data_IF_119056811344
#
_entry.id   IF_119056811344
#
_cell.length_a   1.000
_cell.length_b   1.000
_cell.length_c   1.000
_cell.angle_alpha   90.00
_cell.angle_beta   90.00
_cell.angle_gamma   90.00
#
_symmetry.space_group_name_H-M   'P 1'
#
loop_
_entity.id
_entity.type
_entity.pdbx_description
1 polymer ?
#
# COMPACT_ATOMS: atom_id res chain seq x y z
N UNK A 1 -0.96 19.49 16.49
CA UNK A 1 -0.10 18.12 17.54
C UNK A 1 1.10 18.27 18.27
N UNK A 2 0.99 20.07 19.27
CA UNK A 2 2.13 19.98 19.75
C UNK A 2 2.35 19.48 21.23
N UNK A 3 1.01 18.24 21.52
CA UNK A 3 0.77 17.81 22.85
C UNK A 3 1.84 15.99 22.83
N UNK A 4 1.76 15.99 21.61
CA UNK A 4 2.44 14.42 21.02
C UNK A 4 3.41 14.45 20.07
N UNK A 5 4.76 13.66 20.21
CA UNK A 5 5.63 13.96 19.38
C UNK A 5 5.74 13.14 17.72
N UNK A 6 4.20 13.31 17.12
CA UNK A 6 3.65 12.64 16.41
C UNK A 6 3.15 13.55 14.97
N UNK A 7 4.17 13.01 13.81
CA UNK A 7 2.94 13.80 12.54
C UNK A 7 2.43 13.04 11.58
N UNK A 8 0.71 13.85 11.85
CA UNK A 8 -0.40 13.16 11.34
C UNK A 8 0.20 14.03 9.79
N UNK A 9 -0.80 12.88 8.77
CA UNK A 9 -0.72 13.46 7.73
C UNK A 9 -2.25 13.10 7.21
N UNK A 10 -2.91 14.17 6.75
CA UNK A 10 -4.34 13.59 6.10
C UNK A 10 -4.27 12.99 4.93
N UNK A 11 -4.45 11.45 4.43
CA UNK A 11 -4.99 10.81 3.56
C UNK A 11 -6.22 10.56 3.66
N UNK A 12 -6.35 9.65 2.34
CA UNK A 12 -7.82 9.22 1.94
C UNK A 12 -7.27 7.52 1.13
N UNK A 13 -8.04 6.83 1.75
CA UNK A 13 -8.17 5.58 1.26
C UNK A 13 -9.40 5.22 0.55
N UNK A 14 -9.32 5.12 -0.77
CA UNK A 14 -10.62 4.94 -1.89
C UNK A 14 -10.88 2.91 -1.54
N UNK A 15 -12.22 2.91 -0.77
CA UNK A 15 -12.39 1.69 -0.32
C UNK A 15 -13.82 1.18 -0.97
N UNK A 16 -13.54 0.34 -1.77
CA UNK A 16 -14.96 -0.99 -2.52
C UNK A 16 -15.73 0.37 -4.00
N UNK A 17 -14.92 1.26 -3.87
CA UNK A 17 -15.64 2.30 -5.17
C UNK A 17 -15.66 1.67 -6.68
N UNK A 18 -16.22 1.78 -7.34
CA UNK A 18 -16.12 1.74 -8.51
C UNK A 18 -15.12 1.94 -9.35
N UNK A 19 -14.00 1.17 -10.25
CA UNK A 19 -12.89 0.98 -10.78
C UNK A 19 -13.35 2.45 -11.88
N UNK A 20 -13.98 3.28 -12.22
CA UNK A 20 -14.13 3.94 -13.02
C UNK A 20 -14.38 5.32 -12.49
N UNK A 21 -14.34 5.77 -11.38
CA UNK A 21 -14.51 6.44 -10.81
C UNK A 21 -13.25 6.89 -9.85
N UNK A 22 -12.09 5.93 -10.17
CA UNK A 22 -11.10 5.86 -9.04
C UNK A 22 -10.30 7.34 -9.63
N UNK A 23 -10.33 7.41 -10.34
CA UNK A 23 -9.55 8.64 -11.60
C UNK A 23 -10.16 10.15 -10.52
N UNK A 24 -11.41 10.04 -10.38
CA UNK A 24 -11.92 11.44 -10.66
C UNK A 24 -12.05 11.46 -8.86
N UNK A 25 -12.30 10.36 -8.29
CA UNK A 25 -11.89 10.29 -6.57
C UNK A 25 -11.02 10.94 -6.31
N UNK A 26 -9.37 10.25 -6.45
CA UNK A 26 -8.31 10.84 -6.22
C UNK A 26 -7.71 12.23 -6.84
N UNK A 27 -8.41 12.43 -7.76
CA UNK A 27 -8.45 13.86 -7.86
C UNK A 27 -8.99 14.67 -6.95
N UNK A 28 -10.17 14.59 -6.59
CA UNK A 28 -11.06 15.21 -5.70
C UNK A 28 -10.62 15.17 -4.30
N UNK A 29 -10.39 13.88 -4.06
CA UNK A 29 -8.96 14.14 -2.75
C UNK A 29 -8.51 14.76 -2.33
N UNK A 30 -7.54 14.89 -3.26
CA UNK A 30 -6.22 16.11 -3.39
C UNK A 30 -6.69 17.10 -3.07
N UNK A 31 -7.77 17.51 -4.41
CA UNK A 31 -8.09 18.74 -4.27
C UNK A 31 -8.33 19.57 -2.61
N UNK A 32 -9.36 18.31 -1.88
CA UNK A 32 -9.60 18.58 -0.43
C UNK A 32 -8.70 18.48 0.49
N UNK A 33 -7.42 18.68 -0.17
CA UNK A 33 -6.02 18.35 1.12
C UNK A 33 -5.63 17.09 1.17
N UNK A 34 -5.90 15.68 0.64
CA UNK A 34 -5.33 14.59 0.91
C UNK A 34 -4.03 15.02 0.68
N UNK A 35 -2.87 14.63 1.32
CA UNK A 35 -1.44 14.56 0.91
C UNK A 35 -1.19 13.05 0.62
N UNK A 36 -2.12 12.27 0.80
CA UNK A 36 -1.40 10.57 0.86
C UNK A 36 -2.97 10.17 0.33
N UNK A 37 -3.11 9.43 -1.45
CA UNK A 37 -4.12 8.63 -1.89
C UNK A 37 -3.42 7.40 -1.75
N UNK A 38 -4.63 6.42 -1.03
CA UNK A 38 -4.53 5.19 -1.29
C UNK A 38 -5.99 4.71 -2.27
N UNK A 39 -5.49 3.59 -2.58
CA UNK A 39 -6.54 2.34 -2.89
C UNK A 39 -6.88 1.03 -2.68
N UNK A 40 -7.99 0.49 -1.78
CA UNK A 40 -8.02 -0.54 -1.64
C UNK A 40 -7.69 -1.47 -2.50
N UNK A 41 -6.99 -2.16 -2.43
CA UNK A 41 -6.85 -3.33 -3.70
C UNK A 41 -7.57 -4.76 -3.95
N UNK A 42 -7.69 -5.84 -4.81
CA UNK A 42 -7.69 -6.82 -4.78
C UNK A 42 -7.57 -7.89 -4.20
N UNK A 43 -7.72 -7.51 -1.97
CA UNK A 43 -8.00 -8.72 -1.52
C UNK A 43 -8.53 -9.62 -1.43
N UNK A 44 -7.94 -10.77 -1.32
CA UNK A 44 -8.60 -12.01 -1.20
C UNK A 44 -10.08 -12.48 -0.08
N UNK A 45 -9.49 -11.48 0.94
CA UNK A 45 -10.80 -11.77 1.68
C UNK A 45 -11.60 -10.80 1.42
N UNK A 46 -12.10 -9.76 0.87
CA UNK A 46 -13.08 -8.93 0.87
C UNK A 46 -13.31 -8.97 -0.55
N UNK A 47 -14.72 -8.58 -1.14
CA UNK A 47 -15.52 -8.24 -2.66
C UNK A 47 -14.81 -7.02 -2.91
N UNK A 48 -13.58 -7.13 -3.51
CA UNK A 48 -13.59 -6.14 -4.79
C UNK A 48 -13.80 -6.11 -6.01
N UNK A 49 -14.21 -5.07 -6.50
CA UNK A 49 -14.97 -5.22 -7.61
C UNK A 49 -13.41 -5.56 -9.13
N UNK A 50 -13.42 -6.46 -9.64
CA UNK A 50 -11.99 -6.81 -10.69
C UNK A 50 -11.77 -5.54 -11.25
N UNK A 51 -10.52 -5.48 -12.21
CA UNK A 51 -10.01 -4.17 -12.38
C UNK A 51 -9.97 -3.09 -11.52
N UNK A 52 -10.03 -3.18 -10.07
CA UNK A 52 -9.71 -1.93 -9.27
C UNK A 52 -8.44 -1.59 -9.00
N UNK A 53 -7.54 -3.04 -8.95
CA UNK A 53 -6.12 -2.61 -8.90
C UNK A 53 -5.32 -1.78 -10.48
N UNK A 54 -5.87 -2.14 -11.55
CA UNK A 54 -5.72 -1.49 -12.81
C UNK A 54 -5.89 -0.15 -12.71
N UNK A 55 -7.15 0.21 -12.26
CA UNK A 55 -7.92 2.09 -12.36
C UNK A 55 -7.07 2.59 -11.00
N UNK A 56 -6.58 1.93 -9.98
CA UNK A 56 -5.97 2.87 -9.21
C UNK A 56 -4.35 2.76 -9.25
N UNK A 57 -3.55 2.21 -10.44
CA UNK A 57 -2.24 2.54 -10.58
C UNK A 57 -2.54 3.38 -11.82
N UNK A 58 -3.68 3.29 -12.50
CA UNK A 58 -3.54 4.07 -13.88
C UNK A 58 -3.62 5.78 -13.34
N UNK A 59 -5.11 5.39 -12.11
CA UNK A 59 -5.22 6.84 -11.59
C UNK A 59 -4.03 7.57 -10.88
N UNK A 60 -2.82 7.11 -10.88
CA UNK A 60 -1.60 7.79 -10.13
C UNK A 60 -1.95 7.97 -8.46
N UNK A 61 -2.43 6.98 -8.20
CA UNK A 61 -2.56 7.01 -6.22
C UNK A 61 -1.06 6.64 -5.83
N UNK A 62 -0.66 7.19 -5.02
CA UNK A 62 0.50 6.70 -3.86
C UNK A 62 0.86 5.10 -3.55
N UNK A 63 -0.01 4.72 -3.21
CA UNK A 63 -0.20 3.38 -2.46
C UNK A 63 -0.91 2.62 -3.09
N UNK A 64 -0.78 1.51 -3.90
CA UNK A 64 -1.81 0.45 -4.14
C UNK A 64 -1.85 -0.33 -2.35
N UNK A 65 -3.00 -0.73 -2.01
CA UNK A 65 -3.56 -0.98 -0.82
C UNK A 65 -3.38 -3.37 -0.84
N UNK A 66 -2.76 -3.91 -0.05
CA UNK A 66 -2.90 -5.05 0.04
C UNK A 66 -4.14 -5.71 -1.46
N UNK A 67 -2.93 -5.70 -2.79
CA UNK A 67 -3.65 -6.02 -3.55
C UNK A 67 -3.72 -7.31 -4.19
N UNK A 68 -4.11 -8.20 -3.20
CA UNK A 68 -4.23 -9.45 -3.55
C UNK A 68 -3.22 -10.53 -4.56
N UNK A 69 -3.80 -11.07 -5.44
CA UNK A 69 -3.05 -11.50 -6.83
C UNK A 69 -2.89 -10.81 -7.65
N UNK A 70 -2.50 -9.79 -7.31
CA UNK A 70 -1.79 -8.69 -8.69
C UNK A 70 -1.73 -9.31 -9.70
N UNK A 71 -2.46 -8.78 -11.02
CA UNK A 71 -1.24 -9.25 -12.09
C UNK A 71 0.23 -8.52 -12.86
N UNK A 72 0.87 -9.55 -13.46
CA UNK A 72 2.65 -8.80 -13.34
C UNK A 72 2.32 -7.49 -14.33
N UNK A 73 1.32 -7.73 -15.10
CA UNK A 73 1.40 -6.47 -15.82
C UNK A 73 1.11 -4.99 -15.03
N UNK A 74 0.25 -5.32 -13.65
CA UNK A 74 -0.31 -3.85 -13.02
C UNK A 74 0.84 -3.85 -12.04
N UNK A 75 1.80 -4.73 -12.07
CA UNK A 75 3.06 -4.81 -10.70
C UNK A 75 4.14 -3.76 -11.62
N UNK A 76 4.02 -4.09 -13.35
CA UNK A 76 5.10 -3.45 -14.43
C UNK A 76 4.45 -1.91 -14.64
N UNK A 77 3.17 -1.65 -14.31
CA UNK A 77 2.87 -0.31 -14.57
C UNK A 77 2.89 0.40 -13.30
N UNK A 78 3.13 0.06 -12.34
CA UNK A 78 2.86 0.13 -10.51
C UNK A 78 4.37 0.60 -10.59
N UNK A 79 5.52 -0.27 -11.45
CA UNK A 79 6.59 0.33 -11.10
C UNK A 79 7.19 1.41 -11.74
N UNK A 80 6.69 1.58 -13.53
CA UNK A 80 6.37 2.72 -14.14
C UNK A 80 6.34 3.91 -13.71
N UNK A 81 5.09 3.73 -12.83
CA UNK A 81 4.43 4.90 -12.57
C UNK A 81 5.19 5.69 -11.08
N UNK A 82 5.91 4.24 -10.91
CA UNK A 82 6.60 5.13 -9.18
C UNK A 82 5.71 4.78 -7.86
N UNK A 83 4.29 3.83 -8.23
CA UNK A 83 3.57 3.66 -7.22
C UNK A 83 4.11 2.61 -6.24
N UNK A 84 3.47 2.47 -4.69
CA UNK A 84 4.11 1.72 -3.53
C UNK A 84 3.14 0.37 -3.78
N UNK A 85 3.18 -0.88 -3.77
CA UNK A 85 2.64 -2.17 -3.57
C UNK A 85 2.53 -2.39 -2.53
N UNK A 86 1.76 -2.46 -1.32
CA UNK A 86 1.89 -2.34 -0.30
C UNK A 86 2.12 -4.14 0.31
N UNK A 87 2.75 -4.76 1.22
CA UNK A 87 2.84 -5.40 2.34
C UNK A 87 1.91 -5.02 3.70
N UNK A 88 1.13 -5.75 4.12
CA UNK A 88 0.50 -5.43 5.04
C UNK A 88 0.56 -6.21 6.28
N UNK A 89 0.29 -5.71 7.31
CA UNK A 89 0.28 -6.52 8.69
C UNK A 89 -1.05 -6.55 9.10
N UNK A 90 -2.13 -6.16 8.20
CA UNK A 90 -3.48 -6.35 8.79
C UNK A 90 -3.78 -7.98 8.40
N UNK A 91 -4.45 -8.90 9.66
CA UNK A 91 -5.27 -9.83 9.57
C UNK A 91 -5.72 -10.01 8.59
N UNK A 92 -5.74 -11.34 7.35
CA UNK A 92 -6.80 -11.73 6.27
C UNK A 92 -6.18 -10.78 5.35
N UNK A 93 -5.79 -9.31 5.34
CA UNK A 93 -5.10 -9.07 4.12
C UNK A 93 -3.99 -9.45 3.55
N UNK A 94 -2.91 -9.67 4.74
CA UNK A 94 -1.41 -10.47 4.60
C UNK A 94 -1.13 -11.65 3.87
N UNK A 95 -2.59 -12.61 3.99
CA UNK A 95 -2.15 -13.85 3.39
C UNK A 95 -1.77 -13.93 1.45
N UNK A 96 -1.33 -12.71 0.66
CA UNK A 96 -0.90 -12.54 -0.20
C UNK A 96 0.30 -11.84 -0.32
N UNK A 97 0.60 -11.15 1.25
CA UNK A 97 2.06 -10.48 1.47
C UNK A 97 3.09 -11.10 0.42
N UNK A 98 3.47 -12.68 0.52
CA UNK A 98 4.21 -14.03 -0.06
C UNK A 98 3.92 -13.42 -1.49
N UNK A 99 3.14 -13.78 -2.22
CA UNK A 99 2.62 -13.30 -3.47
C UNK A 99 3.41 -11.79 -4.37
N UNK A 100 2.81 -10.70 -3.12
CA UNK A 100 3.04 -9.60 -3.84
C UNK A 100 4.34 -8.98 -3.57
N UNK A 101 5.33 -9.87 -2.41
CA UNK A 101 6.49 -9.28 -2.41
C UNK A 101 7.57 -10.27 -3.09
N UNK A 102 7.39 -11.27 -3.81
CA UNK A 102 7.83 -12.06 -4.92
C UNK A 102 7.62 -11.60 -5.89
N UNK A 103 6.77 -11.16 -6.62
CA UNK A 103 6.11 -10.88 -7.70
C UNK A 103 6.98 -9.57 -7.97
N UNK A 104 6.59 -8.39 -6.78
CA UNK A 104 6.93 -7.12 -7.15
C UNK A 104 8.76 -7.22 -7.13
N UNK A 105 9.48 -7.61 -6.07
CA UNK A 105 10.79 -8.37 -6.41
C UNK A 105 11.54 -8.77 -7.58
N UNK A 106 11.07 -9.41 -8.38
CA UNK A 106 11.34 -10.05 -9.57
C UNK A 106 10.97 -9.17 -10.56
N UNK A 107 10.03 -8.21 -10.29
CA UNK A 107 9.57 -6.92 -11.18
C UNK A 107 10.62 -5.79 -11.31
N UNK A 108 11.17 -5.17 -9.50
CA UNK A 108 11.99 -4.65 -9.32
C UNK A 108 10.78 -3.24 -8.91
N UNK A 109 9.43 -3.55 -8.60
CA UNK A 109 8.09 -2.11 -8.21
C UNK A 109 8.80 -2.08 -6.61
N UNK A 110 8.29 -1.13 -6.15
CA UNK A 110 9.06 -0.36 -5.06
C UNK A 110 7.49 -0.95 -3.84
N UNK A 111 8.07 -1.82 -2.83
CA UNK A 111 7.01 -2.27 -1.70
C UNK A 111 7.34 -1.06 -0.70
N UNK A 112 5.86 -1.10 0.12
CA UNK A 112 5.64 -0.45 1.66
C UNK A 112 5.28 -1.64 2.30
N UNK A 113 5.98 -1.41 3.94
CA UNK A 113 4.90 -1.70 4.60
C UNK A 113 4.20 -1.06 5.27
N UNK A 114 2.35 -0.95 5.64
CA UNK A 114 1.65 -0.29 6.49
C UNK A 114 1.02 -1.32 7.38
N UNK A 115 -0.05 -0.92 8.51
CA UNK A 115 -0.80 -1.58 9.45
C UNK A 115 -2.17 -1.83 9.28
N UNK A 116 -2.83 -1.03 8.70
CA UNK A 116 -3.71 -0.66 8.20
C UNK A 116 -4.66 -1.17 9.36
N UNK A 117 -4.25 0.33 10.25
CA UNK A 117 -4.89 0.14 11.86
C UNK A 117 -6.34 0.30 11.97
N UNK A 118 -7.39 -0.36 12.53
CA UNK A 118 -8.58 0.95 13.12
C UNK A 118 -8.88 0.52 14.26
N UNK A 119 -7.84 -0.23 15.15
CA UNK A 119 -7.95 -0.51 16.49
C UNK A 119 -6.62 -0.48 17.32
N UNK A 120 -5.99 0.01 18.81
CA UNK A 120 -4.60 0.24 18.89
C UNK A 120 -3.97 -1.47 19.06
N UNK A 121 -4.60 -2.28 18.90
CA UNK A 121 -3.93 -3.23 18.97
C UNK A 121 -3.32 -3.84 17.58
N UNK A 122 -3.77 -3.08 16.51
CA UNK A 122 -2.91 -3.21 14.89
C UNK A 122 -1.97 -2.51 15.19
N UNK A 123 -1.44 -1.66 15.66
CA UNK A 123 -0.21 -1.09 15.51
C UNK A 123 0.89 -2.20 16.28
N UNK A 124 1.47 -2.82 15.53
CA UNK A 124 2.44 -3.75 15.92
C UNK A 124 4.00 -3.22 15.75
N UNK A 125 5.03 -3.58 16.44
CA UNK A 125 6.29 -3.19 17.22
C UNK A 125 7.02 -3.27 15.50
N UNK A 126 8.22 -2.76 15.12
CA UNK A 126 9.26 -2.63 14.40
C UNK A 126 9.84 -4.14 14.00
N UNK A 127 9.93 -4.76 15.15
CA UNK A 127 10.44 -6.12 15.43
C UNK A 127 9.15 -6.85 14.30
N UNK A 128 7.91 -6.93 14.99
CA UNK A 128 6.51 -7.26 14.33
C UNK A 128 6.60 -7.09 12.87
N UNK A 129 6.91 -5.99 12.27
CA UNK A 129 7.18 -5.90 10.71
C UNK A 129 8.27 -6.25 10.26
N UNK A 130 9.26 -6.16 10.92
CA UNK A 130 10.33 -7.04 10.44
C UNK A 130 10.09 -8.36 10.20
N UNK A 131 9.72 -9.50 11.08
CA UNK A 131 8.92 -10.97 11.35
C UNK A 131 7.81 -11.30 9.98
N UNK A 132 7.07 -10.07 9.90
CA UNK A 132 5.88 -10.50 8.61
C UNK A 132 6.88 -10.25 7.05
N UNK A 133 7.60 -8.72 7.33
CA UNK A 133 7.97 -9.36 6.03
C UNK A 133 9.15 -10.36 5.79
N UNK A 134 9.92 -10.89 6.83
CA UNK A 134 10.58 -11.97 6.30
C UNK A 134 9.70 -13.64 6.13
N UNK A 135 8.45 -13.51 7.01
CA UNK A 135 7.54 -14.88 6.68
C UNK A 135 7.03 -14.64 5.04
N UNK A 136 7.09 -13.72 4.96
CA UNK A 136 6.50 -12.93 3.14
C UNK A 136 7.63 -13.12 2.49
N UNK A 137 8.80 -13.58 2.85
CA UNK A 137 9.97 -13.93 2.15
C UNK A 137 10.68 -12.91 1.55
N UNK A 138 10.57 -11.43 1.73
CA UNK A 138 11.65 -10.63 1.89
C UNK A 138 12.86 -10.62 2.75
N UNK A 139 14.26 -10.56 1.67
CA UNK A 139 15.40 -10.76 2.30
C UNK A 139 15.81 -10.23 2.87
N UNK A 140 16.67 -10.02 4.02
CA UNK A 140 16.72 -9.10 5.02
C UNK A 140 17.31 -7.74 4.89
N UNK A 141 18.27 -7.96 4.18
CA UNK A 141 18.85 -6.58 3.02
C UNK A 141 18.14 -5.72 2.56
N UNK A 142 16.90 -6.25 2.35
CA UNK A 142 15.99 -5.63 1.42
C UNK A 142 14.90 -4.99 2.72
N UNK A 143 14.91 -5.44 3.38
CA UNK A 143 13.98 -4.89 4.94
C UNK A 143 13.97 -3.50 4.75
N UNK A 144 15.26 -3.05 5.04
CA UNK A 144 16.04 -1.48 5.22
C UNK A 144 15.01 -0.15 3.95
N UNK A 145 15.06 -1.17 3.34
CA UNK A 145 14.90 -0.01 2.01
C UNK A 145 13.38 0.00 1.77
N UNK A 146 12.40 -1.01 2.35
CA UNK A 146 10.89 -0.75 3.05
C UNK A 146 10.73 0.07 3.41
N UNK A 147 11.45 0.15 4.62
CA UNK A 147 11.13 1.16 5.76
C UNK A 147 11.67 2.57 5.49
N UNK A 148 12.88 2.40 4.54
CA UNK A 148 13.05 3.88 4.05
C UNK A 148 11.79 4.60 2.60
N UNK A 149 11.16 3.54 1.95
CA UNK A 149 10.21 3.83 1.49
C UNK A 149 9.29 4.43 2.15
N UNK A 150 8.67 3.70 3.52
CA UNK A 150 7.84 4.15 4.02
C UNK A 150 8.20 5.96 4.31
N UNK A 151 9.05 5.97 4.91
CA UNK A 151 9.90 7.55 5.01
C UNK A 151 10.11 8.09 3.91
N UNK A 152 10.16 7.63 2.93
CA UNK A 152 10.24 8.63 1.53
C UNK A 152 9.08 9.39 1.10
N UNK A 153 7.93 8.43 1.34
CA UNK A 153 6.34 9.15 0.93
C UNK A 153 6.09 10.12 2.06
N UNK A 154 6.02 9.75 3.24
CA UNK A 154 6.14 11.05 4.19
C UNK A 154 6.92 12.02 4.16
N UNK A 155 8.22 11.86 3.42
CA UNK A 155 9.11 13.92 2.80
C UNK A 155 8.82 14.09 1.46
N UNK A 156 7.66 13.39 0.67
CA UNK A 156 7.53 14.00 -0.83
C UNK A 156 5.92 15.27 -0.51
N UNK A 157 5.22 14.71 0.93
CA UNK A 157 4.21 15.53 1.61
C UNK A 157 4.51 16.13 2.50
#
# INVERSE_FOLDING_TARGET
>A
NSKWNIKAIPGVELTHVPPDTIKNLADDARRLGARLVLVHGETIVEPVIPGTNRAAIEAGVDILAHPGLIDKKDIQLAKKKGIYLEITTRSGHSYTNGYVASEAMKIGAKLIINTDSHQPHDLVSDDTVERILLGAGVPQRMIKDIFINSKNIIKKI
#
